data_IF_085833072149
#
_entry.id   IF_085833072149
#
_cell.length_a   1.000
_cell.length_b   1.000
_cell.length_c   1.000
_cell.angle_alpha   90.00
_cell.angle_beta   90.00
_cell.angle_gamma   90.00
#
_symmetry.space_group_name_H-M   'P 1'
#
loop_
_entity.id
_entity.type
_entity.pdbx_description
1 polymer ?
#
# COMPACT_ATOMS: atom_id res chain seq x y z
N UNK A 1 -26.64 -22.26 -7.23
CA UNK A 1 -26.42 -23.07 -6.23
C UNK A 1 -26.18 -22.62 -5.29
N UNK A 2 -26.30 -22.57 -3.89
CA UNK A 2 -25.89 -22.01 -2.67
C UNK A 2 -24.30 -21.56 -2.51
N UNK A 3 -24.44 -20.08 -2.52
CA UNK A 3 -23.50 -19.61 -1.60
C UNK A 3 -23.72 -19.13 -0.21
N UNK A 4 -22.53 -19.83 0.50
CA UNK A 4 -22.93 -20.26 1.70
C UNK A 4 -22.27 -18.82 3.12
N UNK A 5 -23.14 -19.24 3.81
CA UNK A 5 -23.65 -17.65 3.98
C UNK A 5 -22.51 -16.73 5.27
N UNK A 6 -20.84 -17.53 5.23
CA UNK A 6 -20.46 -16.97 6.20
C UNK A 6 -19.73 -15.45 5.93
N UNK A 7 -19.60 -15.43 4.78
CA UNK A 7 -19.04 -13.94 4.12
C UNK A 7 -19.77 -12.40 5.35
N UNK A 8 -20.64 -13.12 5.42
CA UNK A 8 -21.51 -11.85 6.20
C UNK A 8 -21.39 -11.71 7.34
N UNK A 9 -20.60 -12.15 8.00
CA UNK A 9 -20.53 -12.30 9.88
C UNK A 9 -19.25 -11.46 9.98
N UNK A 10 -18.78 -11.76 9.17
CA UNK A 10 -16.91 -10.68 8.82
C UNK A 10 -17.01 -9.26 9.23
N UNK A 11 -17.99 -8.86 8.85
CA UNK A 11 -18.73 -7.29 8.56
C UNK A 11 -19.08 -6.60 10.05
N UNK A 12 -19.82 -8.02 10.83
CA UNK A 12 -20.35 -7.19 12.06
C UNK A 12 -19.98 -7.17 13.43
N UNK A 13 -18.36 -7.53 13.78
CA UNK A 13 -17.56 -7.24 14.88
C UNK A 13 -16.72 -6.06 14.45
N UNK A 14 -17.16 -5.10 13.91
CA UNK A 14 -16.60 -4.05 14.89
C UNK A 14 -16.98 -3.94 16.04
N UNK A 15 -15.81 -3.42 17.01
CA UNK A 15 -16.22 -2.41 18.31
C UNK A 15 -16.51 -1.30 17.91
N UNK A 16 -17.17 -0.39 18.47
CA UNK A 16 -17.59 0.53 18.18
C UNK A 16 -16.29 1.79 18.17
N UNK A 17 -15.55 1.86 17.49
CA UNK A 17 -14.64 3.11 17.48
C UNK A 17 -15.74 4.16 17.02
N UNK A 18 -15.86 5.16 17.91
CA UNK A 18 -16.01 6.41 17.85
C UNK A 18 -15.72 7.01 16.39
N UNK A 19 -16.38 7.50 15.84
CA UNK A 19 -15.87 8.39 14.77
C UNK A 19 -14.83 9.68 15.28
N UNK A 20 -13.92 10.05 14.76
CA UNK A 20 -13.30 10.96 15.01
C UNK A 20 -14.16 12.27 14.23
N UNK A 21 -14.82 13.11 15.15
CA UNK A 21 -15.64 14.06 14.98
C UNK A 21 -14.34 14.99 15.75
N UNK A 22 -14.38 15.75 14.00
CA UNK A 22 -13.56 17.10 14.51
C UNK A 22 -14.24 18.44 15.00
N UNK A 23 -14.11 17.99 16.28
CA UNK A 23 -14.96 19.65 17.26
C UNK A 23 -13.85 20.34 17.00
N UNK A 24 -14.07 21.55 17.86
CA UNK A 24 -12.85 22.41 18.30
C UNK A 24 -12.90 22.31 19.81
N UNK A 25 -11.80 21.85 20.26
CA UNK A 25 -10.56 21.10 21.62
C UNK A 25 -10.32 20.72 21.83
N UNK A 26 -9.21 20.19 20.65
CA UNK A 26 -7.37 20.41 20.92
C UNK A 26 -6.69 20.97 21.93
N UNK A 27 -7.03 21.23 23.25
CA UNK A 27 -6.50 21.59 24.58
C UNK A 27 -5.94 20.52 25.22
N UNK A 28 -4.55 19.92 25.20
CA UNK A 28 -3.79 19.12 26.11
C UNK A 28 -3.16 17.79 25.23
N UNK A 29 -2.87 18.15 24.56
CA UNK A 29 -1.79 16.96 23.72
C UNK A 29 -0.26 17.67 24.15
N UNK A 30 -0.26 16.29 24.58
CA UNK A 30 1.66 16.21 25.44
C UNK A 30 2.97 17.02 24.31
N UNK A 31 3.66 17.91 24.96
CA UNK A 31 4.68 18.60 23.68
C UNK A 31 5.11 17.12 22.73
N UNK A 32 5.14 16.03 22.92
CA UNK A 32 5.61 15.39 22.23
C UNK A 32 5.03 15.16 21.39
N UNK A 33 3.52 14.76 20.78
CA UNK A 33 2.49 14.80 20.28
C UNK A 33 2.29 16.19 19.27
N UNK A 34 2.62 17.27 19.88
CA UNK A 34 2.63 18.64 19.05
C UNK A 34 3.66 18.78 18.24
N UNK A 35 5.02 18.19 18.20
CA UNK A 35 6.09 17.73 17.50
C UNK A 35 5.79 17.22 16.27
N UNK A 36 5.25 15.93 16.53
CA UNK A 36 4.70 14.79 15.52
C UNK A 36 3.64 15.43 14.95
N UNK A 37 2.57 16.40 15.27
CA UNK A 37 1.40 16.67 14.30
C UNK A 37 2.35 17.63 13.87
N UNK A 38 3.12 18.38 13.72
CA UNK A 38 3.59 19.54 12.87
C UNK A 38 4.85 18.74 12.14
N UNK A 39 5.30 18.08 12.71
CA UNK A 39 6.12 16.98 11.49
C UNK A 39 4.99 17.24 10.26
N UNK A 40 4.70 15.89 10.72
CA UNK A 40 3.97 15.34 9.60
C UNK A 40 2.71 16.69 8.77
N UNK A 41 2.48 17.68 9.24
CA UNK A 41 1.90 18.93 8.70
C UNK A 41 2.81 19.75 7.79
N UNK A 42 4.26 20.11 8.39
CA UNK A 42 5.24 19.96 7.10
C UNK A 42 5.76 19.40 6.39
N UNK A 43 5.89 18.06 6.69
CA UNK A 43 6.30 17.29 5.58
C UNK A 43 5.30 16.84 4.39
N UNK A 44 4.08 16.74 5.00
CA UNK A 44 2.62 16.76 4.13
C UNK A 44 2.62 18.41 2.97
N UNK A 45 2.83 19.09 3.73
CA UNK A 45 2.91 20.56 3.01
C UNK A 45 3.89 20.47 1.89
N UNK A 46 5.12 19.84 2.34
CA UNK A 46 6.21 19.86 1.30
C UNK A 46 6.22 19.15 0.49
N UNK A 47 5.31 17.91 0.77
CA UNK A 47 5.41 16.78 -0.31
C UNK A 47 3.31 16.20 -0.75
N UNK A 48 2.49 17.49 -1.29
CA UNK A 48 0.77 17.38 -1.46
C UNK A 48 0.71 16.33 -2.01
N UNK A 49 1.61 15.81 -3.43
CA UNK A 49 1.37 14.86 -3.60
C UNK A 49 1.19 13.64 -3.30
N UNK A 50 1.83 13.10 -2.14
CA UNK A 50 1.35 12.25 -1.18
C UNK A 50 0.40 11.70 -0.36
N UNK A 51 -0.20 12.55 -0.34
CA UNK A 51 -1.63 12.64 0.40
C UNK A 51 -2.41 12.91 -0.69
N UNK A 52 -2.42 13.50 -1.85
CA UNK A 52 -3.55 13.20 -2.81
C UNK A 52 -3.51 11.95 -3.85
N UNK A 53 -2.31 11.60 -3.50
CA UNK A 53 -1.95 10.53 -4.95
C UNK A 53 -1.92 9.40 -4.13
N UNK A 54 -2.40 9.25 -2.76
CA UNK A 54 -2.65 8.20 -1.85
C UNK A 54 -4.15 8.36 -1.54
N UNK A 55 -5.43 8.74 -2.30
CA UNK A 55 -6.71 9.12 -1.93
C UNK A 55 -6.91 9.16 -0.59
N UNK A 56 -6.33 9.69 0.18
CA UNK A 56 -6.31 10.30 1.44
C UNK A 56 -5.77 9.26 2.38
N UNK A 57 -5.61 7.79 1.80
CA UNK A 57 -5.37 6.99 2.75
C UNK A 57 -3.91 6.67 2.76
N UNK A 58 -2.80 7.31 2.80
CA UNK A 58 -1.25 7.37 2.49
C UNK A 58 -0.56 5.88 1.87
N UNK A 59 -1.48 5.54 0.99
CA UNK A 59 -1.35 4.19 0.14
C UNK A 59 -0.50 4.37 -0.70
N UNK A 60 -0.06 3.77 -1.99
CA UNK A 60 0.36 3.72 -3.32
C UNK A 60 -0.34 4.27 -4.52
N UNK A 61 -0.43 5.31 -5.19
CA UNK A 61 -1.12 5.57 -6.34
C UNK A 61 -1.62 4.68 -7.17
N UNK A 62 -1.44 3.52 -7.57
CA UNK A 62 -2.08 2.59 -8.49
C UNK A 62 -2.83 1.21 -7.63
N UNK A 63 -2.54 0.96 -5.92
CA UNK A 63 -3.38 0.29 -5.83
C UNK A 63 -3.75 0.73 -3.96
N UNK A 64 -5.14 1.24 -4.12
CA UNK A 64 -5.90 1.52 -3.35
C UNK A 64 -6.16 0.47 -2.00
N UNK A 65 -6.88 0.59 -1.13
CA UNK A 65 -7.72 -0.57 -0.23
C UNK A 65 -8.05 -0.97 -0.85
N UNK A 66 -9.23 -0.95 -1.87
CA UNK A 66 -9.92 -1.87 -2.47
C UNK A 66 -9.21 -2.81 -3.37
N UNK A 67 -7.86 -2.65 -4.17
CA UNK A 67 -7.32 -3.46 -5.03
C UNK A 67 -6.68 -4.05 -3.81
N UNK A 68 -5.78 -3.72 -2.71
CA UNK A 68 -5.31 -4.66 -1.82
C UNK A 68 -6.02 -5.68 -1.32
N UNK A 69 -6.92 -5.35 -1.09
CA UNK A 69 -8.22 -6.19 -0.31
C UNK A 69 -8.37 -7.22 -1.26
N UNK A 70 -8.44 -7.14 -2.50
CA UNK A 70 -8.48 -7.79 -3.92
C UNK A 70 -7.38 -8.85 -3.60
N UNK A 71 -6.34 -8.37 -3.47
CA UNK A 71 -4.93 -8.79 -3.56
C UNK A 71 -4.90 -9.85 -2.20
N UNK A 72 -5.60 -9.73 -1.34
CA UNK A 72 -5.90 -10.51 -0.27
C UNK A 72 -6.16 -11.16 0.21
N UNK A 73 -7.71 -11.24 -0.73
CA UNK A 73 -8.96 -11.91 -0.34
C UNK A 73 -8.94 -13.60 0.15
N UNK A 74 -7.77 -14.43 -0.77
CA UNK A 74 -7.83 -15.55 -0.41
C UNK A 74 -6.87 -15.80 0.53
N UNK A 75 -6.19 -14.61 0.82
CA UNK A 75 -5.09 -15.04 1.91
C UNK A 75 -5.29 -15.60 3.49
N UNK A 76 -4.81 -16.35 3.94
CA UNK A 76 -5.20 -16.94 5.28
C UNK A 76 -4.15 -16.06 6.65
N UNK A 77 -4.88 -14.89 6.47
CA UNK A 77 -3.59 -13.95 7.42
C UNK A 77 -3.98 -13.61 8.93
N UNK A 78 -3.18 -14.30 10.02
CA UNK A 78 -3.44 -14.39 11.28
C UNK A 78 -2.47 -13.38 12.41
N UNK A 79 -2.89 -13.29 13.50
CA UNK A 79 -2.09 -12.53 14.21
C UNK A 79 -0.44 -12.96 14.14
N UNK A 80 0.17 -14.07 13.69
CA UNK A 80 1.04 -14.79 13.79
C UNK A 80 2.03 -14.90 12.24
N UNK A 81 0.95 -14.11 11.79
CA UNK A 81 1.52 -13.40 9.98
C UNK A 81 2.19 -12.50 9.65
N UNK A 82 3.40 -12.97 9.20
CA UNK A 82 4.50 -12.45 9.42
C UNK A 82 4.76 -11.73 7.68
N UNK A 83 4.04 -10.42 7.60
CA UNK A 83 4.35 -9.96 6.37
C UNK A 83 5.41 -8.97 5.73
N UNK A 84 5.93 -9.01 4.98
CA UNK A 84 6.76 -7.51 4.43
C UNK A 84 6.15 -6.71 3.32
N UNK A 85 6.21 -5.34 3.30
CA UNK A 85 5.69 -4.30 2.28
C UNK A 85 7.29 -3.79 1.84
N UNK A 86 7.23 -4.06 0.73
CA UNK A 86 8.67 -3.68 0.04
C UNK A 86 8.55 -2.28 -0.98
N UNK A 87 9.63 -1.27 -0.43
CA UNK A 87 9.19 0.27 -0.72
C UNK A 87 7.80 0.67 -0.09
N UNK A 88 7.57 0.62 1.04
CA UNK A 88 6.40 0.71 1.59
C UNK A 88 6.17 2.44 1.12
N UNK A 89 7.38 3.43 1.32
CA UNK A 89 7.20 4.55 1.74
C UNK A 89 6.43 5.00 3.01
N UNK A 90 5.36 5.96 3.32
CA UNK A 90 4.77 6.29 4.72
C UNK A 90 3.81 5.43 5.04
N UNK A 91 4.15 4.12 4.75
CA UNK A 91 3.44 2.32 4.98
C UNK A 91 2.51 2.46 4.96
N UNK A 92 1.63 3.01 4.23
CA UNK A 92 0.20 2.99 4.32
C UNK A 92 -0.58 1.37 3.84
N UNK A 93 0.06 1.02 3.50
CA UNK A 93 -0.41 -0.56 2.78
C UNK A 93 0.13 -1.72 4.17
N UNK A 94 1.36 -1.30 4.85
CA UNK A 94 1.76 -1.78 5.95
C UNK A 94 0.54 -1.67 7.64
N UNK A 95 0.82 -0.49 7.75
CA UNK A 95 -0.32 -0.23 8.62
C UNK A 95 -1.56 -0.54 8.30
N UNK A 96 -2.21 -0.45 7.51
CA UNK A 96 -3.29 -0.65 6.88
C UNK A 96 -3.52 -2.72 7.52
N UNK A 97 -2.83 -3.28 6.34
CA UNK A 97 -2.80 -4.90 6.54
C UNK A 97 -2.37 -4.98 8.26
N UNK A 98 -1.56 -4.34 9.27
CA UNK A 98 -1.57 -4.19 10.44
C UNK A 98 -2.84 -4.19 11.64
N UNK A 99 -3.39 -3.11 10.69
CA UNK A 99 -4.89 -2.57 11.50
C UNK A 99 -5.79 -3.49 11.14
N UNK A 100 -6.09 -4.22 9.89
CA UNK A 100 -6.82 -5.13 9.79
C UNK A 100 -7.16 -6.45 10.32
N UNK A 101 -5.57 -6.80 10.43
CA UNK A 101 -5.51 -8.77 10.52
C UNK A 101 -4.68 -8.30 11.77
N UNK A 102 -4.53 -7.91 12.42
CA UNK A 102 -3.28 -7.63 13.63
C UNK A 102 -2.22 -8.47 13.70
N UNK A 103 -1.85 -8.75 12.16
CA UNK A 103 -0.43 -9.14 12.10
C UNK A 103 0.87 -8.13 12.09
N UNK A 104 2.09 -9.34 12.20
CA UNK A 104 3.30 -8.05 12.50
C UNK A 104 3.87 -8.01 10.46
N UNK A 105 3.92 -6.40 10.92
CA UNK A 105 4.30 -5.99 9.39
C UNK A 105 5.45 -5.52 9.40
N UNK A 106 6.60 -5.72 8.54
CA UNK A 106 7.37 -5.14 8.15
C UNK A 106 7.39 -4.18 6.85
N UNK A 107 8.05 -2.62 7.00
CA UNK A 107 8.26 -2.30 5.75
C UNK A 107 9.65 -1.74 5.53
N UNK A 108 10.10 -1.93 3.76
CA UNK A 108 11.49 -1.01 3.84
C UNK A 108 11.18 -0.09 2.78
N UNK A 109 11.96 0.47 3.15
CA UNK A 109 11.86 1.89 2.03
C UNK A 109 13.69 2.21 2.10
N UNK A 110 14.19 2.83 1.00
CA UNK A 110 15.13 3.74 0.51
C UNK A 110 14.97 5.47 1.68
N UNK A 111 13.80 5.96 1.56
CA UNK A 111 13.62 7.14 2.01
C UNK A 111 13.11 7.30 3.71
N UNK A 112 14.53 7.64 4.62
CA UNK A 112 14.06 7.56 5.96
C UNK A 112 13.06 8.71 6.30
N UNK A 113 13.13 9.71 5.85
CA UNK A 113 12.19 10.52 5.92
C UNK A 113 10.64 10.18 5.63
N UNK A 114 10.26 9.21 4.96
CA UNK A 114 8.90 8.85 4.71
C UNK A 114 8.48 7.83 5.78
N UNK A 115 9.74 6.67 5.78
CA UNK A 115 9.63 5.73 7.05
C UNK A 115 9.82 6.64 8.34
N UNK A 116 10.31 7.43 8.40
CA UNK A 116 9.94 8.49 10.07
C UNK A 116 8.38 8.87 10.00
N UNK A 117 7.91 8.99 8.98
CA UNK A 117 6.22 9.52 8.54
C UNK A 117 5.11 8.46 8.77
N UNK A 118 5.90 7.01 8.40
CA UNK A 118 5.04 5.60 8.82
C UNK A 118 5.03 5.30 10.40
N UNK A 119 6.10 5.65 10.84
CA UNK A 119 6.35 5.56 12.24
C UNK A 119 5.35 6.26 12.79
N UNK A 120 5.45 7.60 12.66
CA UNK A 120 4.86 8.60 13.66
C UNK A 120 3.21 8.40 13.09
N UNK A 121 2.74 7.88 12.08
CA UNK A 121 1.31 7.18 11.85
C UNK A 121 0.67 6.55 12.12
N UNK A 122 2.02 5.02 12.49
CA UNK A 122 1.77 4.00 13.09
C UNK A 122 1.10 4.48 14.86
N UNK A 123 2.06 5.15 15.40
CA UNK A 123 1.87 5.33 16.35
C UNK A 123 0.40 6.07 16.87
N UNK A 124 0.17 7.06 16.08
CA UNK A 124 -0.87 7.98 16.07
C UNK A 124 -2.06 6.98 16.22
N UNK A 125 -2.04 5.97 14.90
CA UNK A 125 -3.04 4.89 14.85
C UNK A 125 -3.22 3.28 15.73
N UNK A 126 -2.24 3.95 16.75
CA UNK A 126 -2.04 2.75 18.25
C UNK A 126 -1.94 1.05 17.91
N UNK A 127 -0.64 1.53 16.49
CA UNK A 127 -0.44 -0.11 15.76
C UNK A 127 1.00 -0.30 15.52
N UNK A 128 1.31 0.60 16.42
CA UNK A 128 3.30 0.67 16.16
C UNK A 128 3.96 -0.36 16.79
N UNK A 129 3.40 -1.37 17.86
CA UNK A 129 3.43 -2.70 18.22
C UNK A 129 3.69 -4.07 16.78
N UNK A 130 2.77 -3.66 15.70
CA UNK A 130 2.53 -4.38 14.60
C UNK A 130 3.13 -3.90 13.44
N UNK A 131 4.01 -2.62 13.77
CA UNK A 131 4.61 -2.26 12.36
C UNK A 131 6.04 -1.89 12.76
N UNK A 132 7.03 -2.27 11.94
CA UNK A 132 8.26 -2.06 12.05
C UNK A 132 8.71 -1.60 10.56
N UNK A 133 9.47 0.22 11.02
CA UNK A 133 9.51 0.26 8.82
C UNK A 133 11.47 0.18 9.26
N UNK A 134 12.41 -0.05 7.96
CA UNK A 134 13.21 -0.13 8.53
C UNK A 134 13.92 0.57 7.09
N UNK A 135 14.82 1.37 6.95
CA UNK A 135 15.72 1.81 5.62
C UNK A 135 16.84 1.32 5.12
N UNK A 136 16.14 0.48 3.93
CA UNK A 136 16.75 -0.63 3.34
C UNK A 136 16.47 -0.99 1.55
N UNK A 137 16.90 -0.53 0.68
CA UNK A 137 17.26 -0.89 -0.36
C UNK A 137 16.53 -2.26 -0.69
N UNK A 138 15.31 -2.69 -1.50
CA UNK A 138 14.79 -3.63 -2.07
C UNK A 138 16.03 -4.76 -2.53
N UNK A 139 17.05 -4.72 -3.25
CA UNK A 139 18.01 -5.05 -3.27
C UNK A 139 19.12 -6.19 -2.60
N UNK A 140 18.91 -5.63 -1.06
CA UNK A 140 19.52 -5.94 0.05
C UNK A 140 18.94 -5.08 1.35
N UNK A 141 18.08 -6.35 1.79
CA UNK A 141 16.54 -6.46 2.42
C UNK A 141 17.49 -6.79 3.80
N UNK A 142 17.59 -6.53 5.14
CA UNK A 142 17.94 -6.51 6.14
C UNK A 142 17.67 -7.43 6.98
N UNK A 143 16.72 -8.70 6.19
CA UNK A 143 16.00 -9.49 7.12
C UNK A 143 16.44 -11.16 6.95
N UNK A 144 16.40 -12.24 8.04
CA UNK A 144 17.21 -13.28 7.53
C UNK A 144 15.78 -14.22 6.42
N UNK A 145 16.65 -14.91 6.02
CA UNK A 145 15.92 -16.30 4.88
C UNK A 145 14.47 -16.47 5.02
N UNK A 146 13.44 -17.05 4.63
CA UNK A 146 12.67 -17.88 5.20
C UNK A 146 11.65 -17.01 6.09
N UNK A 147 11.76 -15.73 6.32
CA UNK A 147 11.60 -15.16 7.72
C UNK A 147 9.91 -14.98 7.42
N UNK A 148 9.35 -14.25 6.06
CA UNK A 148 8.22 -14.13 5.97
C UNK A 148 7.27 -14.73 5.31
N UNK A 149 5.91 -14.91 5.42
CA UNK A 149 4.98 -15.47 5.24
C UNK A 149 4.13 -15.10 3.88
N UNK A 150 4.37 -13.77 3.64
CA UNK A 150 3.88 -13.06 2.74
C UNK A 150 4.75 -11.79 2.48
N UNK A 151 4.74 -11.37 1.19
CA UNK A 151 5.66 -10.32 0.83
C UNK A 151 4.80 -10.01 -0.26
N UNK A 152 4.43 -8.67 0.06
CA UNK A 152 3.97 -7.53 -0.84
C UNK A 152 4.51 -6.48 -1.46
N UNK A 153 4.28 -6.02 -2.19
CA UNK A 153 4.62 -4.90 -3.03
C UNK A 153 3.84 -4.11 -4.44
N UNK A 154 4.24 -2.80 -4.25
CA UNK A 154 3.68 -1.80 -5.43
C UNK A 154 4.67 -1.80 -6.08
N UNK A 155 4.61 -1.98 -7.55
CA UNK A 155 5.68 -1.50 -8.23
C UNK A 155 7.30 -2.25 -8.02
N UNK A 156 8.27 -1.94 -6.82
CA UNK A 156 9.50 -2.07 -6.54
C UNK A 156 9.60 -2.92 -5.43
N UNK A 157 10.33 -3.97 -5.91
CA UNK A 157 10.89 -5.36 -5.64
C UNK A 157 12.24 -5.63 -6.40
N UNK A 158 13.03 -6.78 -5.82
CA UNK A 158 14.05 -7.80 -6.52
C UNK A 158 13.65 -8.98 -6.26
N UNK A 159 13.12 -9.55 -7.19
CA UNK A 159 12.82 -11.27 -7.22
C UNK A 159 13.57 -11.97 -6.54
N UNK A 160 15.07 -12.05 -6.13
CA UNK A 160 16.11 -12.48 -5.27
C UNK A 160 15.98 -12.91 -4.13
N UNK A 161 15.83 -10.99 -3.81
CA UNK A 161 15.35 -10.94 -2.37
C UNK A 161 14.09 -11.41 -1.89
N UNK A 162 13.38 -11.22 -2.38
CA UNK A 162 12.01 -11.31 -2.38
C UNK A 162 11.83 -12.95 -2.38
N UNK A 163 12.56 -14.10 -3.33
CA UNK A 163 12.62 -15.21 -2.63
C UNK A 163 13.25 -15.53 -1.85
N UNK A 164 14.31 -15.24 -1.55
CA UNK A 164 15.03 -15.22 -0.16
C UNK A 164 14.61 -15.24 0.73
N UNK A 165 13.87 -14.42 1.81
CA UNK A 165 13.12 -13.65 2.57
C UNK A 165 11.62 -14.68 2.71
N UNK A 166 11.28 -14.78 1.56
CA UNK A 166 10.05 -15.87 1.88
C UNK A 166 10.36 -17.23 2.88
N UNK A 167 9.27 -17.81 2.77
CA UNK A 167 9.12 -18.65 3.09
C UNK A 167 8.78 -19.76 1.90
N UNK A 168 9.55 -21.22 2.53
CA UNK A 168 8.93 -22.20 1.83
C UNK A 168 7.26 -22.20 1.33
N UNK A 169 6.58 -21.97 0.14
CA UNK A 169 5.04 -22.16 -0.10
C UNK A 169 4.33 -20.63 0.56
N UNK A 170 5.55 -19.90 1.03
CA UNK A 170 5.11 -18.33 1.30
C UNK A 170 4.59 -17.72 0.12
N UNK A 171 3.36 -16.72 0.02
CA UNK A 171 2.98 -15.56 -1.22
C UNK A 171 3.91 -15.03 -1.22
N UNK A 172 3.99 -14.48 -2.53
CA UNK A 172 4.72 -12.87 -3.10
C UNK A 172 3.09 -12.62 -4.08
N UNK A 173 2.65 -11.39 -3.05
CA UNK A 173 1.62 -10.99 -4.33
C UNK A 173 2.40 -9.29 -4.56
N UNK A 174 2.16 -9.19 -6.29
CA UNK A 174 2.52 -7.73 -6.88
C UNK A 174 1.47 -7.49 -6.91
N UNK A 175 1.01 -6.00 -7.28
CA UNK A 175 0.16 -5.02 -7.21
C UNK A 175 0.80 -4.61 -8.20
N UNK A 176 1.12 -4.43 -9.61
CA UNK A 176 2.28 -3.34 -10.59
C UNK A 176 0.75 -3.02 -11.84
N UNK A 177 1.52 -1.98 -12.61
CA UNK A 177 1.02 -1.63 -13.89
C UNK A 177 2.36 -1.99 -15.12
N UNK A 178 1.99 -3.08 -15.78
CA UNK A 178 3.38 -3.28 -16.86
C UNK A 178 2.87 -3.07 -18.28
N UNK A 179 4.33 -1.61 -18.66
CA UNK A 179 3.23 -0.49 -20.12
C UNK A 179 3.92 -1.58 -20.80
N UNK A 180 4.31 -2.42 -20.98
CA UNK A 180 4.30 -3.66 -22.54
C UNK A 180 3.33 -3.97 -22.35
N UNK A 181 1.95 -3.82 -23.20
CA UNK A 181 1.06 -4.80 -23.00
C UNK A 181 1.41 -6.34 -23.52
N UNK A 182 2.01 -6.65 -24.23
CA UNK A 182 2.96 -7.77 -24.59
C UNK A 182 3.41 -9.14 -23.67
N UNK A 183 3.35 -8.09 -22.36
CA UNK A 183 3.97 -9.07 -21.51
C UNK A 183 3.05 -9.39 -20.50
N UNK A 184 2.98 -11.11 -20.38
CA UNK A 184 1.54 -11.59 -19.68
C UNK A 184 2.34 -12.27 -18.13
N UNK A 185 1.32 -12.12 -17.27
CA UNK A 185 1.94 -12.68 -15.69
C UNK A 185 2.77 -13.97 -15.83
N UNK A 186 2.60 -14.90 -16.58
CA UNK A 186 3.16 -15.91 -16.88
C UNK A 186 4.59 -15.69 -17.12
N UNK A 187 5.26 -15.05 -18.18
CA UNK A 187 6.37 -14.42 -18.74
C UNK A 187 6.97 -13.91 -17.70
N UNK A 188 6.32 -13.02 -16.60
CA UNK A 188 6.50 -12.40 -15.49
C UNK A 188 7.22 -13.24 -14.04
N UNK A 189 6.37 -14.42 -13.94
CA UNK A 189 6.36 -15.39 -13.00
C UNK A 189 8.02 -16.44 -13.37
N UNK A 190 7.93 -16.91 -14.39
CA UNK A 190 8.91 -17.19 -15.42
C UNK A 190 10.41 -16.55 -15.02
N UNK A 191 10.06 -14.88 -15.50
CA UNK A 191 11.23 -14.26 -15.35
C UNK A 191 11.96 -14.11 -14.19
N UNK A 192 11.18 -14.04 -13.05
CA UNK A 192 11.09 -14.23 -11.55
C UNK A 192 12.07 -15.19 -11.03
N UNK A 193 11.75 -16.09 -11.55
CA UNK A 193 11.86 -17.36 -11.04
C UNK A 193 10.80 -17.88 -10.08
N UNK A 194 9.67 -17.56 -9.82
CA UNK A 194 8.64 -18.16 -8.99
C UNK A 194 7.21 -19.06 -9.74
N UNK A 195 6.15 -19.55 -8.77
CA UNK A 195 5.26 -19.91 -9.53
C UNK A 195 3.75 -18.93 -9.51
N UNK A 196 3.71 -19.22 -10.82
CA UNK A 196 2.16 -17.72 -10.47
C UNK A 196 0.65 -18.93 -9.91
N UNK A 197 0.57 -18.47 -9.23
CA UNK A 197 -1.01 -19.01 -8.87
C UNK A 197 -2.23 -18.69 -9.51
N UNK A 198 -2.38 -17.17 -9.45
CA UNK A 198 -2.97 -16.88 -9.68
C UNK A 198 -2.77 -14.99 -10.26
N UNK A 199 -3.65 -14.15 -11.39
CA UNK A 199 -3.52 -13.58 -11.90
C UNK A 199 -4.67 -12.88 -11.89
N UNK A 200 -5.30 -11.30 -11.77
CA UNK A 200 -6.16 -10.75 -12.17
C UNK A 200 -6.12 -9.59 -12.37
N UNK A 201 -6.48 -9.33 -13.94
CA UNK A 201 -6.45 -7.58 -14.85
C UNK A 201 -7.75 -6.94 -13.91
N UNK A 202 -6.71 -5.79 -13.25
CA UNK A 202 -7.43 -4.84 -13.07
C UNK A 202 -7.27 -3.20 -13.22
N UNK A 203 -6.81 -3.37 -14.41
CA UNK A 203 -6.43 -2.30 -15.34
C UNK A 203 -7.86 -1.32 -15.24
N UNK A 204 -9.07 -1.56 -15.58
CA UNK A 204 -10.32 -0.75 -15.80
C UNK A 204 -10.66 -0.14 -14.18
N UNK A 205 -10.40 -0.88 -13.60
CA UNK A 205 -10.13 -0.46 -12.07
C UNK A 205 -9.36 0.47 -11.30
N UNK A 206 -8.35 0.13 -11.86
CA UNK A 206 -7.11 1.30 -11.73
C UNK A 206 -7.14 2.40 -12.16
N UNK A 207 -7.45 2.51 -13.37
CA UNK A 207 -7.47 3.22 -14.54
C UNK A 207 -8.97 4.38 -13.86
N UNK A 208 -10.01 3.32 -13.30
CA UNK A 208 -11.38 4.06 -13.07
C UNK A 208 -10.86 5.09 -11.73
N UNK A 209 -9.99 4.81 -10.55
CA UNK A 209 -9.68 5.31 -9.88
C UNK A 209 -8.74 6.50 -9.75
N UNK A 210 -7.63 6.51 -10.81
CA UNK A 210 -6.87 7.15 -11.47
C UNK A 210 -7.71 8.15 -11.95
N UNK A 211 -8.61 8.23 -12.92
CA UNK A 211 -9.31 9.02 -13.74
C UNK A 211 -10.15 9.93 -12.52
N UNK A 212 -10.46 9.45 -11.52
CA UNK A 212 -11.61 10.20 -10.79
C UNK A 212 -10.37 11.00 -9.57
N UNK A 213 -9.18 10.55 -9.51
CA UNK A 213 -8.14 11.82 -8.40
C UNK A 213 -7.84 12.71 -9.66
N UNK A 214 -7.71 12.57 -10.86
CA UNK A 214 -7.42 13.56 -11.84
C UNK A 214 -8.33 14.51 -12.02
N UNK A 215 -9.98 13.86 -11.50
CA UNK A 215 -11.11 14.76 -11.97
C UNK A 215 -10.74 15.69 -10.50
N UNK A 216 -10.90 15.14 -9.53
CA UNK A 216 -10.68 15.93 -8.28
C UNK A 216 -9.35 16.95 -8.23
N UNK A 217 -8.85 16.75 -8.46
CA UNK A 217 -7.24 17.37 -8.60
C UNK A 217 -7.55 18.34 -9.66
N UNK A 218 -8.24 18.89 -10.58
CA UNK A 218 -8.61 19.88 -11.75
C UNK A 218 -9.83 20.43 -10.64
N UNK A 219 -10.52 19.60 -10.11
CA UNK A 219 -11.78 20.72 -9.40
C UNK A 219 -10.82 21.58 -7.83
N UNK A 220 -9.75 20.58 -7.90
CA UNK A 220 -9.21 21.56 -6.55
C UNK A 220 -8.17 23.05 -7.25
N UNK A 221 -7.50 22.90 -8.44
CA UNK A 221 -7.16 23.52 -9.36
C UNK A 221 -8.02 25.35 -9.72
N UNK A 222 -9.32 24.35 -10.26
CA UNK A 222 -9.61 25.76 -10.35
C UNK A 222 -10.10 26.52 -9.03
N UNK A 223 -10.32 25.66 -7.94
CA UNK A 223 -10.80 26.27 -6.93
C UNK A 223 -9.44 27.54 -6.42
N UNK A 224 -8.41 27.14 -6.59
CA UNK A 224 -7.14 27.97 -6.69
C UNK A 224 -6.35 27.49 -5.56
N UNK A 225 -6.76 26.06 -5.41
CA UNK A 225 -6.08 25.47 -3.93
C UNK A 225 -4.47 25.08 -4.12
N UNK A 226 -3.68 25.30 -3.20
CA UNK A 226 -2.15 25.43 -3.48
C UNK A 226 -2.13 23.47 -3.79
N UNK A 227 -1.31 23.41 -5.07
CA UNK A 227 -0.16 22.20 -5.28
C UNK A 227 -1.39 21.45 -5.88
N UNK A 228 -2.68 21.82 -6.78
CA UNK A 228 -3.54 21.47 -7.03
C UNK A 228 -2.92 21.23 -9.04
N UNK A 229 -1.40 22.10 -9.19
CA UNK A 229 -1.39 22.07 -10.29
C UNK A 229 -0.24 21.03 -10.75
N UNK A 230 0.23 20.89 -9.90
CA UNK A 230 1.76 19.56 -9.42
C UNK A 230 0.50 18.34 -9.40
N UNK A 231 -0.01 18.16 -8.51
CA UNK A 231 -1.01 16.89 -8.80
C UNK A 231 -1.59 16.35 -10.04
N UNK A 232 -2.39 17.94 -10.92
CA UNK A 232 -2.44 17.25 -12.31
C UNK A 232 -1.60 16.80 -13.35
N UNK A 233 -0.29 17.26 -13.18
CA UNK A 233 0.52 17.02 -14.04
C UNK A 233 0.62 15.61 -13.40
N UNK A 234 0.65 15.36 -12.27
CA UNK A 234 1.37 13.83 -11.66
C UNK A 234 0.37 12.47 -11.98
N UNK A 235 -1.06 12.84 -11.91
CA UNK A 235 -2.45 12.09 -12.71
C UNK A 235 -2.12 12.22 -13.91
N UNK A 236 -2.06 12.84 -14.40
CA UNK A 236 -1.67 13.00 -16.58
C UNK A 236 -0.56 12.04 -16.70
N UNK A 237 0.25 11.84 -15.80
CA UNK A 237 1.64 11.02 -16.29
C UNK A 237 0.94 9.57 -15.37
N UNK A 238 0.27 9.45 -14.36
CA UNK A 238 -0.58 8.12 -13.64
C UNK A 238 -1.29 7.96 -14.74
N UNK A 239 -2.36 8.45 -15.54
CA UNK A 239 -2.76 7.79 -16.28
C UNK A 239 -2.40 7.69 -17.62
N UNK A 240 -1.27 8.14 -18.61
CA UNK A 240 -0.75 8.09 -19.52
C UNK A 240 -0.75 6.45 -19.94
N UNK A 241 0.00 6.31 -18.95
CA UNK A 241 0.44 4.29 -19.31
C UNK A 241 -0.86 3.64 -19.51
N UNK A 242 -1.82 3.49 -19.00
CA UNK A 242 -3.10 2.77 -19.27
C UNK A 242 -3.62 2.97 -20.89
N UNK A 243 -3.83 4.60 -21.36
CA UNK A 243 -4.31 4.65 -22.84
C UNK A 243 -3.17 4.24 -23.72
N UNK A 244 -1.89 4.30 -23.16
CA UNK A 244 -1.09 3.38 -24.19
C UNK A 244 -0.76 1.77 -23.99
N UNK A 245 -2.08 1.19 -23.71
CA UNK A 245 -2.09 -0.14 -23.55
C UNK A 245 -1.79 -0.78 -22.57
N UNK A 246 -1.03 -0.36 -21.46
CA UNK A 246 -0.47 -0.74 -20.37
C UNK A 246 -1.63 -1.56 -19.52
N UNK A 247 -1.05 -2.54 -18.64
CA UNK A 247 -2.19 -3.56 -18.26
C UNK A 247 -1.57 -3.26 -16.51
N UNK A 248 -2.79 -3.23 -15.76
CA UNK A 248 -2.72 -3.52 -13.95
C UNK A 248 -3.32 -5.11 -13.80
N UNK A 249 -2.13 -5.56 -12.85
CA UNK A 249 -2.10 -6.72 -12.51
C UNK A 249 -2.15 -6.91 -10.83
N UNK A 250 -2.88 -7.62 -10.66
CA UNK A 250 -2.77 -8.26 -9.41
C UNK A 250 -1.85 -9.61 -9.47
N UNK A 251 -0.65 -9.98 -9.08
CA UNK A 251 -0.39 -11.32 -9.39
C UNK A 251 -0.24 -12.00 -7.66
N UNK A 252 -0.55 -13.29 -7.80
CA UNK A 252 0.03 -14.07 -6.33
C UNK A 252 0.76 -14.98 -7.20
N UNK A 253 1.84 -15.13 -6.69
CA UNK A 253 3.26 -16.06 -6.86
C UNK A 253 3.61 -16.59 -5.39
N UNK A 254 4.12 -18.10 -5.78
CA UNK A 254 4.45 -18.51 -4.75
C UNK A 254 6.34 -19.21 -4.85
N UNK A 255 6.67 -18.78 -3.80
CA UNK A 255 7.85 -19.67 -3.84
C UNK A 255 8.11 -21.38 -4.02
N UNK A 256 8.84 -21.56 -4.49
CA UNK A 256 8.89 -23.22 -4.93
C UNK A 256 9.53 -23.89 -3.78
#
# INVERSE_FOLDING_TARGET
>A
MCMTNDSRNYFQKRPNTHEPTLGPGISFMNQRSNNKTQRLQQWFDERPRWDHASYGEFMHIGANQTIFRIALEEQEISTETKVLDTACAVGGNARWMASLFGCQVWGNDIDEEALVVARDLAEIENISELCTFVEAPVEALPFDDNTFNIVVTTDVFDSNEVKRVLKPGGSFIVISLFEDPKITPVQLAERWGLELETSLDVTDLAFAFNRAKETEARLLHESDLIGARELIDIMNKSVAPYTNGGRHYIMRLRKK
#
